data_IF_867815781710
#
_entry.id   IF_867815781710
#
_cell.length_a   1.000
_cell.length_b   1.000
_cell.length_c   1.000
_cell.angle_alpha   90.00
_cell.angle_beta   90.00
_cell.angle_gamma   90.00
#
_symmetry.space_group_name_H-M   'P 1'
#
loop_
_entity.id
_entity.type
_entity.pdbx_description
1 polymer ?
#
# COMPACT_ATOMS: atom_id res chain seq x y z
N UNK A 1 -7.14 -6.18 10.00
CA UNK A 1 -6.53 -4.90 10.79
C UNK A 1 -5.10 -5.31 10.75
N UNK A 2 -3.94 -4.78 10.26
CA UNK A 2 -2.59 -5.01 10.99
C UNK A 2 -2.16 -4.87 12.22
N UNK A 3 -1.48 -5.62 12.86
CA UNK A 3 -0.59 -5.10 14.13
C UNK A 3 0.89 -5.76 14.31
N UNK A 4 1.20 -5.18 15.55
CA UNK A 4 2.58 -5.59 15.27
C UNK A 4 3.54 -4.11 15.05
N UNK A 5 4.84 -5.04 15.22
CA UNK A 5 5.99 -3.37 14.56
C UNK A 5 5.65 -4.11 12.28
N UNK A 6 5.35 -2.75 11.88
CA UNK A 6 5.32 -2.69 10.56
C UNK A 6 6.12 -2.00 10.36
N UNK A 7 7.57 -2.06 9.60
CA UNK A 7 8.74 -1.47 9.45
C UNK A 7 8.37 -0.49 7.97
N UNK A 8 8.67 0.33 7.98
CA UNK A 8 8.68 1.19 6.59
C UNK A 8 10.13 1.48 6.30
N UNK A 9 10.03 0.69 5.18
CA UNK A 9 11.21 0.36 4.46
C UNK A 9 11.96 1.47 3.45
N UNK A 10 13.26 1.61 3.95
CA UNK A 10 14.00 2.41 2.94
C UNK A 10 14.77 1.61 1.82
N UNK A 11 15.03 2.05 0.83
CA UNK A 11 14.84 1.85 -1.00
C UNK A 11 16.54 1.99 -1.12
N UNK A 12 17.29 0.62 -1.00
CA UNK A 12 18.47 0.85 -1.21
C UNK A 12 19.44 1.62 -2.46
N UNK A 13 20.44 2.43 -2.79
CA UNK A 13 20.33 2.58 -3.89
C UNK A 13 22.37 2.05 -4.33
N UNK A 14 22.41 1.60 -5.24
CA UNK A 14 24.12 1.71 -6.07
C UNK A 14 24.29 2.16 -7.37
N UNK A 15 25.35 3.19 -6.70
CA UNK A 15 25.73 3.59 -8.81
C UNK A 15 24.37 4.43 -8.96
N UNK A 16 23.56 5.36 -8.15
CA UNK A 16 22.34 6.07 -8.87
C UNK A 16 21.35 4.96 -9.04
N UNK A 17 21.49 3.88 -9.06
CA UNK A 17 20.36 2.95 -9.81
C UNK A 17 19.74 2.05 -7.72
N UNK A 18 18.29 1.58 -8.32
CA UNK A 18 18.01 0.58 -7.29
C UNK A 18 18.68 -0.81 -7.21
N UNK A 19 19.51 -0.75 -6.32
CA UNK A 19 20.05 -1.91 -5.95
C UNK A 19 18.86 -3.27 -5.08
N UNK A 20 18.34 -4.18 -6.44
CA UNK A 20 17.51 -5.22 -6.06
C UNK A 20 18.34 -6.00 -4.76
N UNK A 21 19.48 -6.35 -5.24
CA UNK A 21 20.36 -7.59 -4.24
C UNK A 21 19.65 -6.99 -2.74
N UNK A 22 20.68 -5.95 -2.64
CA UNK A 22 20.55 -5.53 -1.21
C UNK A 22 19.20 -5.24 -0.46
N UNK A 23 18.51 -4.73 -1.51
CA UNK A 23 16.47 -4.58 -0.93
C UNK A 23 16.34 -6.30 -0.30
N UNK A 24 16.19 -7.19 -1.70
CA UNK A 24 15.95 -8.57 -0.85
C UNK A 24 16.38 -8.88 0.20
N UNK A 25 17.91 -8.89 0.47
CA UNK A 25 18.60 -9.37 1.31
C UNK A 25 18.25 -8.59 2.60
N UNK A 26 17.76 -7.51 2.79
CA UNK A 26 17.27 -6.53 3.99
C UNK A 26 15.72 -6.89 3.74
N UNK A 27 15.15 -7.13 3.00
CA UNK A 27 13.41 -7.46 3.45
C UNK A 27 13.41 -8.87 4.21
N UNK A 28 14.35 -9.90 3.53
CA UNK A 28 14.19 -10.92 4.42
C UNK A 28 15.08 -11.23 5.91
N UNK A 29 16.12 -10.11 5.76
CA UNK A 29 16.58 -9.95 7.24
C UNK A 29 15.27 -9.62 8.19
N UNK A 30 14.90 -8.44 8.01
CA UNK A 30 13.52 -7.47 8.51
C UNK A 30 12.26 -8.83 9.06
N UNK A 31 12.11 -9.74 7.62
CA UNK A 31 11.18 -10.65 8.11
C UNK A 31 11.79 -11.95 9.23
N UNK A 32 13.08 -11.86 8.94
CA UNK A 32 13.48 -13.31 10.25
C UNK A 32 14.09 -12.43 11.58
N UNK A 33 14.05 -11.34 11.64
CA UNK A 33 14.23 -10.21 13.01
C UNK A 33 12.78 -10.02 13.63
N UNK A 34 11.65 -10.54 12.85
CA UNK A 34 10.24 -10.92 13.52
C UNK A 34 9.83 -9.52 13.22
N UNK A 35 9.18 -8.63 12.39
CA UNK A 35 8.67 -7.79 11.71
C UNK A 35 7.60 -8.10 11.54
N UNK A 36 6.52 -7.89 11.39
CA UNK A 36 5.22 -8.14 11.45
C UNK A 36 4.36 -7.36 10.02
N UNK A 37 4.98 -6.77 9.27
CA UNK A 37 4.77 -6.29 8.22
C UNK A 37 5.71 -5.55 7.61
N UNK A 38 5.76 -5.33 5.85
CA UNK A 38 6.75 -4.25 5.43
C UNK A 38 5.57 -3.21 4.85
N UNK A 39 6.24 -1.98 4.87
CA UNK A 39 5.95 -0.95 4.07
C UNK A 39 7.04 -0.20 2.48
N UNK A 40 6.54 -1.30 1.82
CA UNK A 40 7.68 -0.27 0.48
C UNK A 40 7.41 0.93 0.14
N UNK A 41 7.90 1.68 0.00
CA UNK A 41 8.02 3.25 -0.74
C UNK A 41 7.02 4.15 -0.16
N UNK A 42 7.14 3.76 0.91
CA UNK A 42 6.75 5.21 1.66
C UNK A 42 7.91 6.34 2.08
N UNK A 43 7.52 7.33 2.97
CA UNK A 43 8.63 8.40 2.86
C UNK A 43 9.64 8.18 2.88
N UNK A 44 10.01 7.48 3.85
CA UNK A 44 11.25 6.58 4.33
C UNK A 44 11.77 5.44 3.50
N UNK A 45 11.43 5.29 2.41
CA UNK A 45 11.75 4.59 1.09
C UNK A 45 12.06 5.08 -0.37
N UNK A 46 11.96 6.90 0.33
CA UNK A 46 12.35 8.04 -0.69
C UNK A 46 11.02 7.85 -2.10
N UNK A 47 9.89 7.36 -2.06
CA UNK A 47 9.07 7.43 -3.09
C UNK A 47 9.04 8.86 -3.47
N UNK A 48 8.99 9.84 -3.14
CA UNK A 48 9.32 11.14 -4.24
C UNK A 48 10.09 11.45 -5.11
N UNK A 49 11.35 10.40 -5.09
CA UNK A 49 12.15 10.59 -5.86
C UNK A 49 12.50 9.42 -6.87
N UNK A 50 11.73 8.18 -6.13
CA UNK A 50 11.64 7.22 -7.34
C UNK A 50 10.80 7.62 -8.56
N UNK A 51 11.59 6.90 -9.64
CA UNK A 51 10.54 6.99 -10.84
C UNK A 51 9.83 5.90 -10.46
N UNK A 52 7.98 6.22 -11.56
CA UNK A 52 7.10 5.26 -11.11
C UNK A 52 7.56 4.04 -11.43
N UNK A 53 8.11 3.59 -12.54
CA UNK A 53 9.33 2.38 -13.12
C UNK A 53 10.11 1.60 -11.70
N UNK A 54 10.60 2.38 -11.00
CA UNK A 54 11.28 2.29 -9.80
C UNK A 54 10.45 1.79 -8.48
N UNK A 55 9.47 2.67 -8.53
CA UNK A 55 8.79 2.82 -7.59
C UNK A 55 7.84 1.37 -7.56
N UNK A 56 7.37 0.85 -8.77
CA UNK A 56 6.51 -0.65 -8.59
C UNK A 56 7.28 -1.49 -9.06
N UNK A 57 8.64 -1.44 -9.43
CA UNK A 57 9.62 -2.26 -8.78
C UNK A 57 10.01 -2.46 -7.60
N UNK A 58 10.53 -1.73 -6.75
CA UNK A 58 10.45 -1.82 -5.69
C UNK A 58 9.81 -2.37 -4.50
N UNK A 59 7.90 -2.12 -4.99
CA UNK A 59 7.04 -3.03 -4.03
C UNK A 59 6.86 -4.55 -4.71
N UNK A 60 6.92 -4.58 -6.07
CA UNK A 60 6.97 -6.00 -6.88
C UNK A 60 8.20 -7.20 -6.23
N UNK A 61 8.90 -6.23 -6.03
CA UNK A 61 10.57 -7.06 -5.32
C UNK A 61 9.92 -7.46 -3.68
N UNK A 62 9.35 -6.36 -3.20
CA UNK A 62 8.84 -6.24 -1.45
C UNK A 62 8.22 -7.58 -1.59
N UNK A 63 7.12 -7.75 -2.44
CA UNK A 63 5.90 -9.04 -2.70
C UNK A 63 6.64 -10.08 -2.51
N UNK A 64 7.48 -10.39 -3.81
CA UNK A 64 8.23 -11.49 -4.33
C UNK A 64 9.20 -12.47 -2.96
N UNK A 65 9.79 -11.62 -2.23
CA UNK A 65 10.39 -11.69 -1.33
C UNK A 65 9.75 -12.53 -0.32
N UNK A 66 9.01 -11.09 0.08
CA UNK A 66 8.04 -11.53 1.29
C UNK A 66 7.02 -13.05 1.53
N UNK A 67 6.51 -12.95 0.09
CA UNK A 67 6.49 -14.51 -0.80
C UNK A 67 5.23 -14.78 0.70
N UNK A 68 4.41 -13.89 0.97
CA UNK A 68 3.19 -14.32 1.97
C UNK A 68 3.70 -14.69 3.79
N UNK A 69 5.21 -14.39 3.70
CA UNK A 69 5.50 -14.62 5.63
C UNK A 69 4.82 -13.38 6.19
N UNK A 70 4.58 -12.24 6.00
CA UNK A 70 4.45 -11.02 6.36
C UNK A 70 3.38 -10.04 5.49
N UNK A 71 2.46 -9.20 5.88
CA UNK A 71 1.75 -8.83 5.18
C UNK A 71 2.72 -7.64 4.81
N UNK A 72 2.27 -7.19 3.25
CA UNK A 72 3.15 -5.98 2.40
C UNK A 72 2.05 -4.84 2.68
N UNK A 73 2.28 -3.94 2.89
CA UNK A 73 1.57 -2.45 2.61
C UNK A 73 2.37 -1.92 1.58
N UNK A 74 1.89 -1.57 0.15
CA UNK A 74 2.54 -0.28 -0.53
C UNK A 74 2.27 0.81 -0.70
N UNK A 75 3.38 1.78 -0.90
CA UNK A 75 2.91 3.16 -0.88
C UNK A 75 2.44 3.25 -1.99
N UNK A 76 1.15 3.89 -1.85
CA UNK A 76 0.43 4.33 -3.51
C UNK A 76 -0.66 5.72 -3.19
N UNK A 77 0.66 6.70 -2.15
CA UNK A 77 0.24 7.95 -2.05
C UNK A 77 0.55 8.97 -3.30
N UNK A 78 -0.32 9.80 -3.68
CA UNK A 78 0.16 11.13 -4.49
C UNK A 78 -1.07 11.99 -4.01
N UNK A 79 -0.05 13.48 -4.34
CA UNK A 79 -0.69 14.42 -4.47
C UNK A 79 -2.12 14.33 -5.81
N UNK A 80 -1.63 13.59 -6.76
CA UNK A 80 -2.18 13.53 -8.03
C UNK A 80 -3.32 12.24 -7.88
N UNK A 81 -4.31 12.45 -7.92
CA UNK A 81 -5.38 11.61 -7.59
C UNK A 81 -5.42 10.13 -8.85
N UNK A 82 -4.83 10.80 -10.43
CA UNK A 82 -4.83 9.26 -11.33
C UNK A 82 -3.49 8.49 -11.01
N UNK A 83 -2.38 8.93 -10.35
CA UNK A 83 -1.27 8.76 -10.03
C UNK A 83 -1.87 7.88 -9.18
N UNK A 84 -2.34 7.96 -7.82
CA UNK A 84 -2.58 7.32 -7.01
C UNK A 84 -3.25 6.23 -7.46
N UNK A 85 -4.19 6.04 -8.09
CA UNK A 85 -4.91 5.23 -8.39
C UNK A 85 -4.26 3.98 -9.43
N UNK A 86 -3.23 4.50 -10.59
CA UNK A 86 -2.49 3.68 -10.87
C UNK A 86 -1.37 3.01 -10.09
N UNK A 87 -0.66 3.41 -9.15
CA UNK A 87 -0.22 2.88 -8.24
C UNK A 87 -0.86 1.70 -7.63
N UNK A 88 -1.82 2.09 -6.84
CA UNK A 88 -3.15 1.57 -5.92
C UNK A 88 -3.14 -0.02 -7.05
N UNK A 89 -3.61 0.28 -8.32
CA UNK A 89 -3.98 -0.55 -9.45
C UNK A 89 -3.19 -1.62 -9.58
N UNK A 90 -1.59 -1.14 -9.74
CA UNK A 90 -0.77 -1.99 -9.48
C UNK A 90 -0.30 -2.71 -8.15
N UNK A 91 -0.42 -2.42 -7.19
CA UNK A 91 0.03 -2.94 -6.25
C UNK A 91 -0.52 -3.79 -5.95
N UNK A 92 -2.11 -3.77 -6.12
CA UNK A 92 -2.79 -4.70 -6.05
C UNK A 92 -2.82 -5.80 -7.24
N UNK A 93 -2.59 -5.46 -8.32
CA UNK A 93 -2.30 -6.86 -9.42
C UNK A 93 -1.05 -7.60 -9.09
N UNK A 94 0.07 -6.46 -8.05
CA UNK A 94 1.33 -7.61 -8.14
C UNK A 94 0.85 -8.01 -6.56
N UNK A 95 -0.09 -8.03 -5.82
CA UNK A 95 -0.13 -9.19 -4.60
C UNK A 95 0.06 -8.78 -3.43
N UNK A 96 -0.14 -6.80 -2.99
CA UNK A 96 0.21 -6.25 -1.96
C UNK A 96 -1.19 -6.66 -1.28
N UNK A 97 -0.93 -6.70 -0.15
CA UNK A 97 -2.27 -6.93 1.30
C UNK A 97 -2.82 -5.93 1.42
N UNK A 98 -2.30 -4.26 1.44
CA UNK A 98 -2.80 -3.00 1.29
C UNK A 98 -2.48 -1.99 0.96
N UNK A 99 -3.11 -0.69 1.02
CA UNK A 99 -2.19 0.11 0.49
C UNK A 99 -2.10 1.43 1.61
N UNK A 100 -1.08 2.21 1.73
CA UNK A 100 -1.13 3.26 2.57
C UNK A 100 -1.18 4.41 1.44
N UNK A 101 -1.95 5.26 1.93
CA UNK A 101 -2.13 6.48 0.99
C UNK A 101 -1.83 7.35 1.76
N UNK A 102 -1.17 8.57 1.07
CA UNK A 102 -0.89 9.41 2.28
C UNK A 102 -1.76 10.91 1.93
N UNK A 103 -2.45 11.70 2.71
CA UNK A 103 -3.24 13.05 2.00
C UNK A 103 -2.16 13.55 0.72
N UNK A 104 -2.95 14.04 -0.12
CA UNK A 104 -2.15 15.28 -1.29
C UNK A 104 -1.46 16.03 -0.28
N UNK A 105 -0.54 15.91 -0.41
CA UNK A 105 0.67 17.22 -0.51
C UNK A 105 0.94 18.27 -0.92
N UNK A 106 1.04 19.95 -0.85
CA UNK A 106 1.11 20.64 -1.64
C UNK A 106 0.03 21.90 -2.30
N UNK A 107 -0.90 20.70 -2.61
CA UNK A 107 -2.00 21.65 -3.27
C UNK A 107 -3.03 21.75 -2.42
N UNK A 108 -2.95 21.05 -0.91
CA UNK A 108 -4.03 21.47 -0.30
C UNK A 108 -5.65 21.31 -0.75
N UNK A 109 -6.31 19.77 -0.77
CA UNK A 109 -7.67 20.08 -1.38
C UNK A 109 -8.28 20.25 -0.31
N UNK A 110 -9.64 20.83 -0.31
CA UNK A 110 -10.08 21.24 1.05
C UNK A 110 -11.14 19.98 1.00
N UNK A 111 -12.26 19.46 1.68
CA UNK A 111 -12.53 17.80 2.50
C UNK A 111 -13.34 17.45 1.65
N UNK A 112 -14.00 18.04 0.87
CA UNK A 112 -14.77 17.87 -0.45
C UNK A 112 -13.53 16.19 -0.93
N UNK A 113 -12.43 17.80 -1.23
CA UNK A 113 -11.34 16.70 -2.53
C UNK A 113 -10.89 15.66 -2.27
N UNK A 114 -10.66 15.65 -0.74
CA UNK A 114 -9.65 14.62 0.17
C UNK A 114 -10.75 13.18 0.22
N UNK A 115 -12.40 13.92 0.17
CA UNK A 115 -13.03 12.55 0.65
C UNK A 115 -13.16 11.86 -0.98
N UNK A 116 -13.40 12.23 -2.24
CA UNK A 116 -13.21 12.38 -3.81
C UNK A 116 -12.23 11.52 -3.92
N UNK A 117 -10.42 12.11 -3.72
CA UNK A 117 -9.81 11.62 -3.86
C UNK A 117 -9.52 9.79 -3.09
N UNK A 118 -9.70 10.10 -1.74
CA UNK A 118 -9.79 8.84 -1.19
C UNK A 118 -10.82 7.62 -2.05
N UNK A 119 -12.00 8.18 -2.06
CA UNK A 119 -13.54 7.37 -2.81
C UNK A 119 -12.65 6.87 -4.22
N UNK A 120 -12.38 7.60 -4.91
CA UNK A 120 -11.58 7.51 -6.05
C UNK A 120 -10.54 6.18 -6.31
N UNK A 121 -9.70 6.23 -4.98
CA UNK A 121 -8.61 4.84 -5.29
C UNK A 121 -9.55 4.07 -4.47
N UNK A 122 -9.81 3.88 -3.60
CA UNK A 122 -10.72 2.72 -3.04
C UNK A 122 -11.56 2.25 -4.12
N UNK A 123 -12.60 2.70 -4.97
CA UNK A 123 -13.47 2.25 -5.99
C UNK A 123 -12.31 1.74 -7.61
N UNK A 124 -11.64 2.05 -7.69
CA UNK A 124 -10.87 1.71 -8.52
C UNK A 124 -9.68 0.31 -8.25
N UNK A 125 -8.89 0.32 -7.02
CA UNK A 125 -8.44 -1.05 -6.09
C UNK A 125 -9.61 -1.45 -5.27
N UNK A 126 -9.62 -3.01 -6.04
CA UNK A 126 -10.29 -3.93 -5.67
C UNK A 126 -9.82 -4.89 -4.09
N UNK A 127 -8.98 -3.86 -3.00
CA UNK A 127 -8.74 -4.44 -2.00
C UNK A 127 -9.69 -5.31 -1.00
N UNK A 128 -10.18 -6.13 -1.50
CA UNK A 128 -11.06 -6.40 -0.89
C UNK A 128 -11.33 -7.28 0.45
N UNK A 129 -12.01 -6.47 1.40
CA UNK A 129 -12.38 -7.71 2.54
C UNK A 129 -12.87 -8.60 2.27
N UNK A 130 -12.13 -9.44 2.60
CA UNK A 130 -12.24 -10.93 2.09
C UNK A 130 -13.23 -11.79 2.60
N UNK A 131 -14.04 -11.98 1.75
CA UNK A 131 -15.31 -12.82 1.78
C UNK A 131 -14.82 -14.03 1.24
N UNK A 132 -14.20 -15.17 1.53
CA UNK A 132 -14.25 -16.02 1.12
C UNK A 132 -15.24 -16.52 1.69
N UNK A 133 -16.67 -16.50 1.59
CA UNK A 133 -17.84 -17.74 1.80
C UNK A 133 -17.52 -18.49 1.03
N UNK A 134 -17.26 -19.95 1.50
CA UNK A 134 -17.62 -21.05 1.02
C UNK A 134 -19.25 -21.03 0.66
N UNK A 135 -19.99 -21.84 -0.38
CA UNK A 135 -21.21 -21.78 -0.14
C UNK A 135 -21.56 -22.49 0.76
N UNK A 136 -22.04 -22.29 2.05
CA UNK A 136 -22.78 -22.29 3.12
C UNK A 136 -22.92 -21.90 4.06
N UNK A 137 -23.48 -20.70 4.13
CA UNK A 137 -24.19 -19.50 5.05
C UNK A 137 -24.71 -18.45 4.41
N UNK A 138 -25.82 -18.53 4.70
CA UNK A 138 -27.31 -17.19 3.99
C UNK A 138 -26.98 -17.39 6.23
N UNK A 139 -26.60 -15.92 6.47
CA UNK A 139 -26.66 -15.13 7.42
C UNK A 139 -26.22 -13.87 7.88
N UNK A 140 -26.46 -13.28 8.22
CA UNK A 140 -25.85 -11.45 8.47
C UNK A 140 -25.01 -10.65 7.68
N UNK A 141 -25.61 -9.95 6.61
CA UNK A 141 -24.95 -8.41 6.44
C UNK A 141 -24.21 -7.84 6.75
N UNK A 142 -22.75 -7.91 7.12
CA UNK A 142 -22.38 -7.14 8.32
C UNK A 142 -21.82 -5.69 7.16
N UNK A 143 -22.46 -4.72 7.02
CA UNK A 143 -22.95 -3.16 6.64
C UNK A 143 -22.35 -2.26 7.23
N UNK A 144 -21.15 -1.84 6.12
CA UNK A 144 -20.65 -0.85 6.24
C UNK A 144 -21.33 0.59 6.77
N UNK A 145 -21.76 0.79 8.32
CA UNK A 145 -21.57 2.03 8.89
C UNK A 145 -20.86 2.50 9.22
N UNK A 146 -19.62 3.31 9.33
CA UNK A 146 -20.26 4.75 9.60
C UNK A 146 -19.38 5.60 9.54
N UNK A 147 -19.19 6.38 8.42
CA UNK A 147 -18.57 7.80 8.15
C UNK A 147 -19.45 9.27 7.54
N UNK A 148 -20.50 8.97 7.49
CA UNK A 148 -21.72 9.45 7.09
C UNK A 148 -22.01 10.55 7.80
N UNK A 149 -21.99 10.19 9.19
CA UNK A 149 -22.34 10.83 10.22
C UNK A 149 -21.96 12.22 10.94
N UNK A 150 -20.74 12.77 10.24
CA UNK A 150 -19.48 13.35 10.68
C UNK A 150 -20.17 14.90 10.06
N UNK A 151 -21.11 15.07 9.22
CA UNK A 151 -21.81 16.34 8.41
C UNK A 151 -22.86 16.49 8.39
N UNK A 152 -23.47 16.82 9.45
CA UNK A 152 -24.77 17.14 9.79
C UNK A 152 -24.47 18.30 10.91
#
# INVERSE_FOLDING_TARGET
>A
MFKGSITALVTPFRDGAFDEAAFEAFVDWQITEGTHGLVPVGTTGESPTLTHAEHKRVVERCIRTAAGRVPVIAGAGSNNTAEAIDLAVFAEKAGANALLVVTPYYNKPGQEGLYRHYKAINDASAFRSSSTTSRRARSSTCRWRRWRDCSS
#
